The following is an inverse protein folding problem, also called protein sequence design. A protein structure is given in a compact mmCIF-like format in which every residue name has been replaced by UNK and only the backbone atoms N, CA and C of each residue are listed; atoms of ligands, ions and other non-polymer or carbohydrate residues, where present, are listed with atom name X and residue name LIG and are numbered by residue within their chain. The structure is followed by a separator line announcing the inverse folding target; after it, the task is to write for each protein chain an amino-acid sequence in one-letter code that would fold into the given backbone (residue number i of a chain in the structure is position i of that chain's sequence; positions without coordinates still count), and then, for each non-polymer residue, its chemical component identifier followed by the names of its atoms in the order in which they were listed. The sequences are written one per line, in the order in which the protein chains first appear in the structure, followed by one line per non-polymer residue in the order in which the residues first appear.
data_IF_651276677553
#
_entry.id   IF_651276677553
#
_cell.length_a   1.000
_cell.length_b   1.000
_cell.length_c   1.000
_cell.angle_alpha   90.00
_cell.angle_beta   90.00
_cell.angle_gamma   90.00
#
_symmetry.space_group_name_H-M   'P 1'
#
loop_
_entity.id
_entity.type
_entity.pdbx_description
1 polymer ?
#
# COMPACT_ATOMS: atom_id res chain seq x y z
N UNK A 1 -26.23 -10.78 -23.43
CA UNK A 1 -24.98 -9.69 -22.77
C UNK A 1 -24.34 -10.25 -22.11
N UNK A 2 -22.74 -10.22 -22.66
CA UNK A 2 -21.85 -10.16 -21.48
C UNK A 2 -21.55 -8.63 -21.25
N UNK A 3 -21.71 -8.79 -19.65
CA UNK A 3 -21.54 -7.39 -18.79
C UNK A 3 -19.83 -7.26 -19.44
N UNK A 4 -19.32 -6.31 -19.86
CA UNK A 4 -18.37 -5.95 -19.91
C UNK A 4 -17.57 -5.61 -18.48
N UNK A 5 -16.43 -6.36 -18.22
CA UNK A 5 -15.64 -6.46 -17.11
C UNK A 5 -14.85 -4.80 -17.13
N UNK A 6 -15.62 -3.73 -16.61
CA UNK A 6 -15.04 -2.53 -16.65
C UNK A 6 -13.99 -2.52 -15.12
N UNK A 7 -13.67 -3.45 -15.02
CA UNK A 7 -12.34 -3.48 -14.05
C UNK A 7 -10.97 -4.20 -14.68
N UNK A 8 -10.14 -3.51 -14.59
CA UNK A 8 -8.36 -4.05 -14.58
C UNK A 8 -7.68 -4.12 -13.41
N UNK A 9 -7.65 -5.66 -13.78
CA UNK A 9 -6.99 -6.22 -12.16
C UNK A 9 -5.11 -6.63 -13.06
N UNK A 10 -4.56 -5.76 -11.88
CA UNK A 10 -3.00 -5.95 -12.23
C UNK A 10 -2.49 -6.48 -10.96
N UNK A 11 -2.10 -8.13 -11.30
CA UNK A 11 -1.69 -8.91 -9.90
C UNK A 11 0.06 -8.41 -9.77
N UNK A 12 0.47 -8.67 -8.66
CA UNK A 12 1.81 -8.65 -8.15
C UNK A 12 2.46 -10.08 -8.45
N UNK A 13 2.98 -10.66 -9.08
CA UNK A 13 3.44 -11.61 -8.75
C UNK A 13 4.67 -11.91 -8.88
N UNK A 14 5.07 -12.68 -8.24
CA UNK A 14 6.61 -13.60 -8.31
C UNK A 14 6.79 -15.10 -9.17
N UNK A 15 8.09 -15.71 -9.17
CA UNK A 15 7.89 -16.71 -9.64
C UNK A 15 9.24 -17.52 -8.36
N UNK A 16 9.02 -18.64 -7.73
CA UNK A 16 10.08 -19.38 -7.34
C UNK A 16 11.17 -20.58 -8.31
N UNK A 17 12.42 -20.20 -8.06
CA UNK A 17 13.43 -20.89 -8.64
C UNK A 17 12.63 -22.53 -9.50
N UNK A 18 11.53 -22.79 -8.93
CA UNK A 18 11.06 -24.01 -10.16
C UNK A 18 10.03 -23.37 -11.02
N UNK A 19 10.11 -22.10 -11.16
CA UNK A 19 8.73 -21.69 -11.86
C UNK A 19 7.60 -21.67 -11.45
N UNK A 20 7.33 -21.90 -9.96
CA UNK A 20 5.97 -21.47 -9.41
C UNK A 20 5.82 -20.32 -9.18
N UNK A 21 4.46 -19.77 -9.49
CA UNK A 21 3.85 -18.65 -9.78
C UNK A 21 3.66 -18.52 -8.15
N UNK A 22 3.58 -17.29 -7.79
CA UNK A 22 3.42 -16.80 -6.08
C UNK A 22 2.94 -15.11 -6.72
N UNK A 23 1.79 -15.34 -5.53
CA UNK A 23 0.61 -14.00 -6.40
C UNK A 23 1.18 -13.03 -4.71
N UNK A 24 1.06 -11.90 -4.48
CA UNK A 24 1.79 -10.93 -3.68
C UNK A 24 0.39 -9.89 -3.89
N UNK A 25 -0.57 -9.96 -4.52
CA UNK A 25 -1.49 -8.97 -4.03
C UNK A 25 -1.88 -8.71 -5.53
N UNK A 26 -3.18 -7.50 -5.61
CA UNK A 26 -3.36 -6.68 -6.48
C UNK A 26 -3.32 -5.34 -6.70
N UNK A 27 -3.36 -4.37 -7.51
CA UNK A 27 -4.14 -3.52 -8.35
C UNK A 27 -5.24 -3.48 -8.96
N UNK A 28 -6.61 -3.02 -8.33
CA UNK A 28 -7.66 -2.68 -9.41
C UNK A 28 -7.95 -1.42 -9.91
N UNK A 29 -8.62 -1.29 -11.08
CA UNK A 29 -8.71 0.05 -11.36
C UNK A 29 -9.89 0.10 -12.30
N UNK A 30 -10.88 0.85 -11.84
CA UNK A 30 -12.15 1.04 -12.75
C UNK A 30 -11.94 1.88 -13.96
N UNK A 31 -12.67 1.19 -15.21
CA UNK A 31 -12.68 1.37 -16.69
C UNK A 31 -14.17 2.20 -16.38
N UNK A 32 -13.89 3.35 -17.91
CA UNK A 32 -15.12 3.66 -18.16
C UNK A 32 -15.72 2.87 -19.52
N UNK A 33 -16.72 3.08 -19.83
CA UNK A 33 -17.18 1.91 -20.96
C UNK A 33 -16.22 1.85 -21.73
N UNK A 34 -15.80 3.50 -22.20
CA UNK A 34 -14.78 3.85 -23.07
C UNK A 34 -13.37 2.81 -22.95
N UNK A 35 -12.70 2.29 -21.83
CA UNK A 35 -11.73 1.78 -21.71
C UNK A 35 -10.56 2.73 -20.92
N UNK A 36 -11.32 3.67 -20.37
CA UNK A 36 -10.28 4.93 -19.68
C UNK A 36 -10.76 5.02 -18.11
N UNK A 37 -9.68 5.39 -17.74
CA UNK A 37 -9.36 4.98 -15.91
C UNK A 37 -10.66 6.41 -15.54
N UNK A 38 -11.70 5.48 -14.90
CA UNK A 38 -12.85 6.25 -14.15
C UNK A 38 -12.45 6.90 -12.61
N UNK A 39 -11.66 6.07 -12.16
CA UNK A 39 -10.83 6.47 -10.78
C UNK A 39 -9.77 6.28 -10.18
N UNK A 40 -9.20 6.66 -9.46
CA UNK A 40 -7.93 6.36 -8.72
C UNK A 40 -7.76 4.94 -8.63
N UNK A 41 -6.83 4.09 -8.75
CA UNK A 41 -6.33 2.62 -8.61
C UNK A 41 -6.58 2.35 -6.71
N UNK A 42 -7.03 0.89 -6.38
CA UNK A 42 -6.63 0.79 -5.30
C UNK A 42 -5.97 -0.53 -5.27
N UNK A 43 -4.73 -0.12 -4.09
CA UNK A 43 -3.63 -1.31 -4.19
C UNK A 43 -4.37 -2.11 -3.10
N UNK A 44 -4.07 -4.06 -3.32
CA UNK A 44 -4.33 -4.99 -1.76
C UNK A 44 -3.31 -5.50 -2.14
N UNK A 45 -2.07 -5.54 -0.95
CA UNK A 45 -0.79 -6.63 -0.75
C UNK A 45 -0.59 -7.72 0.37
N UNK A 46 -0.51 -8.71 -0.36
CA UNK A 46 0.19 -9.98 0.94
C UNK A 46 1.30 -9.32 1.33
N UNK A 47 1.37 -9.44 2.88
CA UNK A 47 2.56 -9.23 3.47
C UNK A 47 3.47 -10.75 3.26
N UNK A 48 3.14 -11.52 2.63
CA UNK A 48 3.47 -13.01 2.74
C UNK A 48 2.58 -13.63 1.68
N UNK A 49 3.30 -14.61 1.26
CA UNK A 49 2.76 -15.81 0.39
C UNK A 49 2.71 -16.98 1.15
N UNK A 50 1.80 -18.27 0.45
CA UNK A 50 1.69 -19.55 1.25
C UNK A 50 2.81 -20.38 -0.46
N UNK A 51 3.85 -20.97 0.60
CA UNK A 51 4.09 -21.87 -0.92
C UNK A 51 4.23 -23.34 -0.14
N UNK A 52 3.26 -24.06 -1.14
CA UNK A 52 3.17 -25.22 -0.52
C UNK A 52 2.94 -25.57 1.34
N UNK A 53 1.62 -24.29 1.48
CA UNK A 53 1.32 -25.03 2.43
C UNK A 53 1.63 -24.10 4.12
N UNK A 54 2.86 -23.80 3.06
CA UNK A 54 4.26 -22.87 4.27
C UNK A 54 3.96 -21.17 4.29
N UNK A 55 3.79 -20.76 5.11
CA UNK A 55 3.73 -18.49 5.06
C UNK A 55 4.97 -18.66 4.72
N UNK A 56 5.18 -17.90 3.99
CA UNK A 56 7.08 -17.02 3.73
C UNK A 56 6.44 -15.31 3.48
N UNK A 57 7.37 -14.80 4.14
CA UNK A 57 7.38 -13.33 4.37
C UNK A 57 8.36 -12.81 2.48
N UNK A 58 7.63 -11.79 1.99
CA UNK A 58 8.05 -11.35 0.63
C UNK A 58 9.13 -10.08 1.47
N UNK A 59 10.21 -10.47 0.63
CA UNK A 59 11.65 -9.56 0.47
C UNK A 59 12.32 -9.37 -0.57
N UNK A 60 11.97 -8.04 -1.05
CA UNK A 60 12.74 -7.71 -2.66
C UNK A 60 14.09 -7.19 -1.99
N UNK A 61 15.25 -7.37 -3.04
CA UNK A 61 16.51 -6.83 -2.99
C UNK A 61 17.15 -7.19 -4.08
N UNK A 62 17.80 -5.67 -4.44
CA UNK A 62 19.05 -5.38 -5.80
C UNK A 62 19.33 -6.77 -5.91
N UNK A 63 19.98 -7.97 -5.04
CA UNK A 63 20.73 -9.07 -5.38
C UNK A 63 20.25 -10.23 -4.66
N UNK A 64 20.33 -11.36 -5.51
CA UNK A 64 20.31 -12.66 -4.78
C UNK A 64 21.21 -13.64 -5.13
N UNK A 65 21.82 -13.70 -3.89
CA UNK A 65 23.25 -14.72 -3.94
C UNK A 65 22.90 -16.00 -3.73
N UNK A 66 22.84 -17.34 -4.18
CA UNK A 66 23.09 -18.42 -3.28
C UNK A 66 24.37 -19.07 -2.45
N UNK A 67 23.92 -18.83 -1.33
CA UNK A 67 24.81 -19.48 -0.31
C UNK A 67 25.61 -21.02 -1.05
N UNK A 68 26.82 -21.54 0.18
CA UNK A 68 27.43 -22.82 0.14
C UNK A 68 26.45 -23.58 0.42
N UNK A 69 25.33 -23.35 1.02
CA UNK A 69 24.66 -24.61 1.47
C UNK A 69 22.96 -24.49 0.55
N UNK A 70 22.82 -23.72 -0.39
CA UNK A 70 21.78 -23.07 -1.17
C UNK A 70 20.97 -22.50 -0.60
N UNK A 71 20.61 -21.73 0.56
CA UNK A 71 20.14 -20.71 0.38
C UNK A 71 20.19 -19.57 0.16
N UNK A 72 19.12 -18.78 -0.37
CA UNK A 72 19.39 -17.96 -1.11
C UNK A 72 19.22 -15.97 0.42
N UNK A 73 19.83 -15.85 -0.41
CA UNK A 73 20.90 -14.65 0.99
C UNK A 73 20.46 -13.06 -0.22
N UNK A 74 19.90 -11.96 0.33
CA UNK A 74 19.49 -10.90 0.02
C UNK A 74 20.75 -10.21 -0.01
N UNK A 75 21.28 -9.46 -1.39
CA UNK A 75 22.08 -8.10 -0.88
C UNK A 75 21.52 -7.05 -1.62
N UNK A 76 22.27 -5.44 -1.24
CA UNK A 76 21.73 -4.66 -1.97
C UNK A 76 21.07 -3.53 -1.06
N UNK A 77 19.90 -2.92 -1.41
CA UNK A 77 19.32 -2.58 -0.72
C UNK A 77 17.79 -3.19 -1.02
N UNK A 78 17.54 -3.21 0.39
CA UNK A 78 15.92 -3.54 0.39
C UNK A 78 14.99 -3.10 -0.27
N UNK A 79 14.12 -3.42 -0.59
CA UNK A 79 13.10 -2.94 -1.37
C UNK A 79 11.46 -3.29 -0.57
N UNK A 80 10.45 -2.24 -0.28
CA UNK A 80 9.28 -2.73 0.49
C UNK A 80 8.50 -3.08 -1.09
N UNK A 81 7.59 -4.10 -0.22
CA UNK A 81 6.81 -4.60 -1.54
C UNK A 81 5.91 -3.65 -1.90
N UNK A 82 5.33 -2.63 -1.29
CA UNK A 82 4.77 -1.98 -1.94
C UNK A 82 5.17 -0.61 -2.52
N UNK A 83 6.45 0.04 -2.56
CA UNK A 83 7.46 0.46 -3.54
C UNK A 83 7.20 -0.01 -4.85
N UNK A 84 7.41 -1.37 -4.68
CA UNK A 84 8.03 -2.09 -5.83
C UNK A 84 6.62 -2.01 -6.67
N UNK A 85 5.36 -2.27 -6.09
CA UNK A 85 4.00 -2.63 -6.68
C UNK A 85 3.53 -1.10 -7.16
N UNK A 86 4.05 0.30 -5.98
CA UNK A 86 3.35 1.34 -6.52
C UNK A 86 4.69 1.68 -7.87
N UNK A 87 5.78 1.74 -8.18
CA UNK A 87 6.48 2.04 -9.37
C UNK A 87 5.93 0.88 -10.50
N UNK A 88 5.71 -0.69 -10.37
CA UNK A 88 5.55 -1.32 -11.53
C UNK A 88 3.95 -0.99 -12.08
N UNK A 89 3.08 -0.64 -11.05
CA UNK A 89 1.89 -0.44 -11.58
C UNK A 89 2.13 0.83 -12.11
N UNK A 90 2.55 1.75 -11.64
CA UNK A 90 2.97 3.44 -12.64
C UNK A 90 3.25 3.18 -13.92
N UNK A 91 4.66 2.42 -14.21
CA UNK A 91 5.13 2.11 -15.20
C UNK A 91 3.91 1.35 -16.09
N UNK A 92 3.08 0.54 -15.85
CA UNK A 92 2.28 -0.31 -16.57
C UNK A 92 1.25 0.76 -16.93
N UNK A 93 0.60 1.69 -15.89
CA UNK A 93 -0.12 2.75 -16.24
C UNK A 93 -0.44 3.78 -17.31
N UNK A 94 1.10 4.09 -16.94
CA UNK A 94 1.56 5.05 -18.07
C UNK A 94 1.89 4.50 -19.69
N UNK A 95 2.16 3.19 -19.46
CA UNK A 95 2.47 2.64 -21.16
C UNK A 95 1.17 2.22 -21.39
N UNK A 96 -0.27 2.02 -20.90
CA UNK A 96 -1.15 1.44 -21.07
C UNK A 96 -1.92 2.67 -21.65
N UNK A 97 -2.07 3.96 -21.14
CA UNK A 97 -2.58 5.21 -20.99
C UNK A 97 -1.86 6.49 -22.20
N UNK A 98 -0.84 6.53 -22.23
CA UNK A 98 0.05 6.92 -22.36
C UNK A 98 0.29 8.44 -21.51
N UNK A 99 -0.10 8.52 -20.49
CA UNK A 99 0.29 9.52 -19.46
C UNK A 99 0.58 9.27 -17.86
N UNK A 100 1.09 9.83 -16.90
CA UNK A 100 1.48 9.09 -15.89
C UNK A 100 0.41 9.51 -14.90
N UNK A 101 0.67 7.88 -13.64
CA UNK A 101 -0.47 8.11 -13.02
C UNK A 101 -0.58 9.24 -12.18
N UNK A 102 -1.71 10.03 -11.97
CA UNK A 102 -2.20 11.28 -11.11
C UNK A 102 -2.35 11.17 -9.55
N UNK A 103 -2.95 9.78 -9.33
CA UNK A 103 -3.54 10.02 -7.89
C UNK A 103 -3.62 8.24 -7.92
N UNK A 104 -3.39 8.03 -6.43
CA UNK A 104 -3.87 6.64 -5.52
C UNK A 104 -4.69 6.53 -4.47
N UNK A 105 -5.94 5.66 -4.52
CA UNK A 105 -6.93 5.80 -3.18
C UNK A 105 -6.59 4.38 -2.34
N UNK A 106 -6.75 4.46 -1.36
CA UNK A 106 -7.01 3.10 -0.78
C UNK A 106 -7.66 3.23 0.78
N UNK A 107 -7.98 2.33 1.44
CA UNK A 107 -8.22 1.72 3.29
C UNK A 107 -6.68 1.62 3.89
N UNK A 108 -6.49 1.53 5.07
CA UNK A 108 -5.06 1.63 5.79
C UNK A 108 -5.50 0.05 6.03
N UNK A 109 -4.71 -0.74 5.47
CA UNK A 109 -4.59 -1.99 6.03
C UNK A 109 -4.18 -2.44 7.72
N UNK A 110 -4.73 -3.13 8.42
CA UNK A 110 -4.90 -3.45 9.51
C UNK A 110 -3.32 -2.73 10.37
N UNK A 111 -2.00 -3.45 9.83
CA UNK A 111 -1.00 -2.77 10.63
C UNK A 111 -0.61 -0.97 10.36
N UNK A 112 -1.15 -0.70 9.02
CA UNK A 112 -0.84 0.76 8.99
C UNK A 112 -2.05 1.45 9.75
N UNK A 113 -3.25 0.76 9.60
CA UNK A 113 -4.32 1.98 10.76
C UNK A 113 -3.44 1.78 12.03
N UNK A 114 -3.51 1.11 12.74
CA UNK A 114 -3.00 0.75 14.38
C UNK A 114 -1.65 2.23 14.51
N UNK A 115 -0.76 1.81 13.59
CA UNK A 115 0.31 2.67 13.05
C UNK A 115 -0.15 4.28 12.81
N UNK A 116 -0.96 4.81 12.51
CA UNK A 116 -1.75 5.93 11.86
C UNK A 116 -2.52 6.21 13.17
N UNK A 117 -3.40 5.48 14.02
CA UNK A 117 -3.72 5.92 15.15
C UNK A 117 -2.78 6.44 16.14
N UNK A 118 -1.87 5.76 16.40
CA UNK A 118 -1.11 5.82 17.34
C UNK A 118 -0.13 6.98 16.97
N UNK A 119 0.04 7.54 16.09
CA UNK A 119 1.30 8.86 15.32
C UNK A 119 -0.60 10.05 15.50
N UNK A 120 -1.37 9.74 15.09
CA UNK A 120 -2.66 10.89 15.48
C UNK A 120 -2.89 11.19 16.94
N UNK A 121 -3.05 10.20 17.99
CA UNK A 121 -2.96 10.34 19.44
C UNK A 121 -1.77 10.90 19.80
N UNK A 122 -0.55 10.56 19.44
CA UNK A 122 0.91 10.99 19.31
C UNK A 122 0.66 12.76 19.36
N UNK A 123 0.40 12.73 18.13
CA UNK A 123 0.48 14.52 17.82
C UNK A 123 -0.89 14.63 18.14
N UNK A 124 -2.12 14.44 18.30
CA UNK A 124 -3.05 15.27 19.26
C UNK A 124 -2.63 15.59 20.41
N UNK A 125 -1.57 14.48 21.60
CA UNK A 125 -1.04 15.20 22.99
C UNK A 125 -0.37 15.79 23.04
N UNK A 126 0.46 16.06 21.35
CA UNK A 126 1.10 17.31 21.38
C UNK A 126 0.78 18.68 20.69
N UNK A 127 -1.03 18.45 21.08
CA UNK A 127 -1.73 19.92 20.78
C UNK A 127 -1.94 20.23 19.29
N UNK A 128 -2.05 19.15 18.15
CA UNK A 128 -1.81 19.38 16.86
C UNK A 128 -3.46 19.42 16.64
N UNK A 129 -4.50 20.50 15.93
CA UNK A 129 -5.31 20.68 15.61
C UNK A 129 -5.67 19.12 14.62
N UNK A 130 -6.89 18.44 14.78
CA UNK A 130 -7.38 16.91 14.42
C UNK A 130 -7.14 17.17 13.34
N UNK A 131 -7.51 17.72 12.09
CA UNK A 131 -7.44 17.71 10.80
C UNK A 131 -6.01 17.61 10.35
N UNK A 132 -5.19 18.42 11.00
CA UNK A 132 -3.85 18.40 10.54
C UNK A 132 -2.97 17.00 11.28
N UNK A 133 -3.47 16.47 12.15
CA UNK A 133 -2.79 15.36 12.86
C UNK A 133 -3.00 14.13 11.91
N UNK A 134 -4.45 14.11 11.34
CA UNK A 134 -4.78 13.26 10.25
C UNK A 134 -3.98 13.30 9.24
N UNK A 135 -3.75 14.04 8.64
CA UNK A 135 -2.83 13.73 7.28
C UNK A 135 -1.48 14.19 7.97
N UNK A 136 -0.96 14.35 8.84
CA UNK A 136 0.65 14.15 9.58
C UNK A 136 0.84 12.86 10.00
N UNK A 137 -0.40 12.78 10.36
CA UNK A 137 -0.17 10.34 10.85
C UNK A 137 0.14 9.47 9.76
N UNK A 138 -0.52 10.28 8.50
CA UNK A 138 -0.52 9.28 7.37
C UNK A 138 1.19 9.66 6.94
N UNK A 139 1.26 10.52 7.19
CA UNK A 139 3.01 11.04 6.06
C UNK A 139 3.94 10.73 7.45
N UNK A 140 4.04 9.76 8.33
CA UNK A 140 4.60 9.76 9.54
C UNK A 140 4.60 7.84 9.23
N UNK A 141 3.42 7.06 8.72
CA UNK A 141 3.60 5.68 8.54
C UNK A 141 3.64 5.42 7.22
N UNK A 142 4.66 4.18 6.81
CA UNK A 142 4.66 3.38 5.77
C UNK A 142 3.78 3.45 4.28
N UNK A 143 2.16 3.55 4.85
CA UNK A 143 1.73 3.87 3.93
C UNK A 143 1.74 4.97 3.06
N UNK A 144 1.89 6.39 4.02
CA UNK A 144 2.18 7.86 3.41
C UNK A 144 3.87 7.71 3.20
N UNK A 145 4.74 7.60 3.66
CA UNK A 145 6.46 7.32 3.54
C UNK A 145 6.44 7.06 1.38
N UNK A 146 6.52 6.00 1.78
CA UNK A 146 6.40 4.94 -0.02
C UNK A 146 5.79 5.85 -0.97
N UNK A 147 4.81 6.60 -0.57
CA UNK A 147 3.42 7.67 -1.65
C UNK A 147 3.99 8.72 -2.33
N UNK A 148 4.84 9.17 -1.06
CA UNK A 148 5.74 10.44 -0.89
C UNK A 148 6.96 10.51 -1.71
N UNK A 149 7.61 8.91 -1.53
CA UNK A 149 9.00 8.51 -2.20
C UNK A 149 8.41 8.50 -3.69
N UNK A 150 7.26 8.34 -4.06
CA UNK A 150 6.60 8.35 -5.59
C UNK A 150 6.67 9.28 -6.24
N UNK A 151 6.63 10.45 -5.83
CA UNK A 151 6.53 11.80 -5.97
C UNK A 151 4.64 12.05 -5.34
N UNK A 152 4.01 11.41 -4.70
CA UNK A 152 2.51 11.50 -4.39
C UNK A 152 2.60 12.37 -2.99
N UNK A 153 3.11 13.76 -3.08
CA UNK A 153 3.15 14.49 -2.02
C UNK A 153 1.79 15.15 -1.65
N UNK A 154 0.90 15.26 -2.13
CA UNK A 154 -0.46 15.47 -1.62
C UNK A 154 -1.69 14.86 -1.05
N UNK A 155 -1.91 14.85 0.28
CA UNK A 155 -2.46 13.55 1.07
C UNK A 155 -3.79 14.44 1.56
N UNK A 156 -4.92 13.56 1.21
CA UNK A 156 -6.05 13.60 1.73
C UNK A 156 -6.59 12.79 2.40
N UNK A 157 -7.01 12.84 3.59
CA UNK A 157 -7.63 11.89 4.89
C UNK A 157 -8.77 12.15 5.53
N UNK A 158 -9.73 10.61 4.43
CA UNK A 158 -11.17 10.80 4.51
C UNK A 158 -11.28 9.72 6.05
N UNK A 159 -11.64 10.22 7.12
CA UNK A 159 -12.23 9.71 8.47
C UNK A 159 -14.17 9.39 8.38
N UNK A 160 -14.78 8.44 8.47
CA UNK A 160 -15.68 8.26 8.30
C UNK A 160 -16.35 7.71 9.59
N UNK A 161 -15.62 6.73 10.71
CA UNK A 161 -15.73 6.55 11.59
C UNK A 161 -14.90 6.94 12.59
N UNK A 162 -15.31 6.97 13.79
CA UNK A 162 -14.13 6.99 15.12
C UNK A 162 -14.89 6.11 16.45
N UNK A 163 -14.04 5.40 17.25
CA UNK A 163 -14.29 4.10 17.65
C UNK A 163 -13.02 4.15 19.02
N UNK A 164 -13.51 3.77 20.07
CA UNK A 164 -12.51 3.53 21.09
C UNK A 164 -11.78 2.05 21.11
N UNK A 165 -10.52 2.19 20.85
CA UNK A 165 -9.16 1.40 20.57
C UNK A 165 -8.41 1.07 21.29
N UNK A 166 -8.17 -0.05 21.74
CA UNK A 166 -6.80 -0.23 22.50
C UNK A 166 -5.47 -0.28 21.75
N UNK A 167 -4.45 0.35 22.00
CA UNK A 167 -3.54 1.28 21.13
C UNK A 167 -2.12 0.22 21.35
N UNK A 168 -2.45 -0.16 22.87
CA UNK A 168 -1.23 -0.49 23.94
C UNK A 168 -0.68 0.86 24.50
N UNK A 169 0.37 0.51 25.37
CA UNK A 169 1.29 1.09 25.68
C UNK A 169 2.20 1.83 24.73
N UNK A 170 2.54 3.56 24.62
CA UNK A 170 1.97 3.94 26.19
C UNK A 170 0.37 4.71 26.31
N UNK A 171 -0.47 4.38 24.64
CA UNK A 171 -1.68 5.34 24.52
C UNK A 171 -2.85 4.22 25.21
N UNK A 172 -2.93 3.46 25.62
CA UNK A 172 -3.91 2.71 26.73
C UNK A 172 -4.69 2.54 25.22
N UNK A 173 -6.74 3.18 25.77
CA UNK A 173 -7.49 3.31 24.93
C UNK A 173 -7.75 4.49 24.53
N UNK A 174 -8.50 4.49 23.23
CA UNK A 174 -8.35 5.93 22.87
C UNK A 174 -9.58 5.96 21.72
N UNK A 175 -10.20 7.17 21.73
CA UNK A 175 -11.28 7.21 20.64
C UNK A 175 -10.53 7.64 19.37
N UNK A 176 -10.14 6.81 18.39
CA UNK A 176 -9.68 7.00 17.32
C UNK A 176 -10.15 6.83 15.93
N UNK A 177 -9.74 7.37 14.74
CA UNK A 177 -10.16 6.93 13.41
C UNK A 177 -9.88 5.67 13.16
N UNK A 178 -11.29 4.55 12.63
CA UNK A 178 -11.35 3.37 12.59
C UNK A 178 -11.83 3.33 10.97
N UNK A 179 -12.52 3.67 10.28
CA UNK A 179 -13.11 4.14 8.73
C UNK A 179 -12.14 5.12 7.94
N UNK A 180 -10.53 4.62 7.58
CA UNK A 180 -9.75 5.88 7.05
C UNK A 180 -9.46 5.73 5.52
N UNK A 181 -9.77 6.47 4.63
CA UNK A 181 -9.56 6.25 3.28
C UNK A 181 -8.14 7.48 2.88
N UNK A 182 -7.53 7.39 2.38
CA UNK A 182 -6.47 7.98 1.67
C UNK A 182 -6.39 8.01 0.42
N UNK A 183 -6.25 9.32 0.13
CA UNK A 183 -6.18 10.03 -1.52
C UNK A 183 -5.00 10.54 -1.84
N UNK A 184 -3.91 10.14 -2.03
CA UNK A 184 -2.92 10.49 -2.35
C UNK A 184 -2.85 11.02 -3.76
N UNK A 185 -1.76 12.43 -3.98
CA UNK A 185 -1.83 12.96 -5.77
C UNK A 185 -0.62 13.36 -5.51
N UNK A 186 -0.21 13.23 -7.77
CA UNK A 186 0.78 14.37 -7.26
C UNK A 186 0.51 15.72 -7.44
N UNK A 187 1.75 16.62 -6.75
CA UNK A 187 0.88 18.08 -7.10
C UNK A 187 0.99 18.29 -8.66
#
# INVERSE_FOLDING_TARGET
MIEADHRLEYVITGKTPTGKQVDFGSVELELTPQGDPAKPPTMSLGASAFIDGAEYAAHIYDEIVIGPGGHATGRGQRTSLTRHALTSFGQFYERRFGHPLKAWRGRLAFQNKLNFQREYVRLREEGVPAEVAKVEAVRRISYGIHRIDEGFTKLTVDVLTEEDVNLGEPFGTRYVPTDITILAEKP
#
